data_IF_065037257331
#
_entry.id   IF_065037257331
#
_cell.length_a   1.000
_cell.length_b   1.000
_cell.length_c   1.000
_cell.angle_alpha   90.00
_cell.angle_beta   90.00
_cell.angle_gamma   90.00
#
_symmetry.space_group_name_H-M   'P 1'
#
loop_
_entity.id
_entity.type
_entity.pdbx_description
1 polymer ?
#
# COMPACT_ATOMS: atom_id res chain seq x y z
N UNK A 1 19.94 16.54 19.20
CA UNK A 1 20.47 15.85 18.07
C UNK A 1 20.29 14.57 18.36
N UNK A 2 20.86 13.68 19.36
CA UNK A 2 20.72 12.18 19.47
C UNK A 2 19.39 11.90 19.83
N UNK A 3 18.89 13.05 20.86
CA UNK A 3 17.65 13.43 21.41
C UNK A 3 16.58 12.60 19.91
N UNK A 4 16.49 13.68 19.36
CA UNK A 4 16.24 13.58 18.15
C UNK A 4 16.06 12.08 17.18
N UNK A 5 16.80 11.73 16.79
CA UNK A 5 17.53 10.79 16.54
C UNK A 5 16.72 9.17 16.93
N UNK A 6 16.58 9.57 18.91
CA UNK A 6 16.62 7.90 19.06
C UNK A 6 14.87 8.08 19.02
N UNK A 7 14.11 9.62 18.82
CA UNK A 7 12.45 10.19 19.05
C UNK A 7 12.18 9.24 17.55
N UNK A 8 13.25 9.77 16.43
CA UNK A 8 13.08 9.29 14.97
C UNK A 8 12.62 8.04 14.98
N UNK A 9 13.67 7.14 15.36
CA UNK A 9 14.10 5.57 15.69
C UNK A 9 12.95 4.38 16.19
N UNK A 10 12.62 5.33 17.26
CA UNK A 10 11.53 4.41 18.06
C UNK A 10 9.95 4.56 18.08
N UNK A 11 9.51 5.95 16.98
CA UNK A 11 8.13 6.07 16.42
C UNK A 11 7.87 4.59 15.26
N UNK A 12 6.58 4.54 15.45
CA UNK A 12 5.92 4.13 14.55
C UNK A 12 5.70 5.12 13.24
N UNK A 13 6.67 4.61 12.25
CA UNK A 13 6.53 5.13 10.75
C UNK A 13 5.02 5.18 10.09
N UNK A 14 3.91 5.00 10.61
CA UNK A 14 2.76 4.80 10.62
C UNK A 14 2.43 3.05 9.51
N UNK A 15 2.80 2.17 10.23
CA UNK A 15 2.71 0.57 9.57
C UNK A 15 1.48 0.61 9.61
N UNK A 16 1.32 0.15 8.22
CA UNK A 16 -0.52 -0.66 7.48
C UNK A 16 -0.47 -2.24 7.58
N UNK A 17 -1.59 -2.26 8.97
CA UNK A 17 -1.69 -4.12 9.03
C UNK A 17 -1.85 -4.69 7.40
N UNK A 18 -1.15 -5.77 7.83
CA UNK A 18 -1.13 -6.77 6.49
C UNK A 18 -2.86 -7.23 6.94
N UNK A 19 -3.67 -7.06 5.60
CA UNK A 19 -4.77 -8.55 5.52
C UNK A 19 -4.77 -9.76 5.58
N UNK A 20 -5.66 -10.86 6.32
CA UNK A 20 -5.63 -11.98 6.51
C UNK A 20 -5.45 -12.82 4.93
N UNK A 21 -7.03 -11.84 4.74
CA UNK A 21 -7.16 -12.58 3.59
C UNK A 21 -7.21 -11.55 1.94
N UNK A 22 -6.95 -12.18 0.75
CA UNK A 22 -7.30 -10.73 0.13
C UNK A 22 -8.37 -10.26 -0.06
N UNK A 23 -8.95 -9.30 -0.24
CA UNK A 23 -9.91 -8.76 -0.38
C UNK A 23 -10.90 -8.81 -1.22
N UNK A 24 -12.35 -9.47 -0.70
CA UNK A 24 -13.32 -10.19 -2.11
C UNK A 24 -13.57 -9.02 -3.35
N UNK A 25 -13.52 -9.43 -4.56
CA UNK A 25 -14.02 -9.13 -5.62
C UNK A 25 -15.42 -8.30 -5.50
N UNK A 26 -16.27 -8.45 -4.25
CA UNK A 26 -17.69 -8.21 -4.48
C UNK A 26 -17.42 -6.37 -3.73
N UNK A 27 -16.62 -6.07 -3.57
CA UNK A 27 -16.65 -4.70 -2.72
C UNK A 27 -16.04 -3.67 -4.25
N UNK A 28 -15.80 -4.02 -5.13
CA UNK A 28 -15.13 -3.63 -6.61
C UNK A 28 -16.28 -3.00 -7.28
N UNK A 29 -16.82 -1.72 -6.84
CA UNK A 29 -18.14 -1.02 -7.55
C UNK A 29 -17.95 -1.22 -9.06
N UNK A 30 -18.73 -1.49 -9.78
CA UNK A 30 -19.25 -1.77 -10.82
C UNK A 30 -18.63 -0.52 -11.76
N UNK A 31 -17.74 -0.22 -12.19
CA UNK A 31 -16.86 0.81 -13.29
C UNK A 31 -15.47 0.62 -13.44
N UNK A 32 -15.44 -0.76 -14.12
CA UNK A 32 -14.07 -0.59 -15.38
C UNK A 32 -14.86 -1.28 -16.09
N UNK A 33 -14.65 -0.52 -17.32
CA UNK A 33 -14.84 -0.98 -18.38
C UNK A 33 -13.67 -1.82 -19.14
N UNK A 34 -14.21 -2.96 -19.12
CA UNK A 34 -13.50 -4.16 -20.33
C UNK A 34 -12.84 -3.63 -21.56
N UNK A 35 -11.44 -3.30 -21.00
CA UNK A 35 -10.73 -3.31 -22.76
C UNK A 35 -9.78 -4.17 -21.85
N UNK A 36 -9.76 -5.57 -23.10
CA UNK A 36 -9.27 -6.58 -23.68
C UNK A 36 -7.91 -6.29 -23.20
N UNK A 37 -6.97 -7.17 -22.79
CA UNK A 37 -5.36 -7.27 -22.93
C UNK A 37 -5.51 -9.07 -23.19
N UNK A 38 -4.52 -9.57 -24.32
CA UNK A 38 -3.92 -10.72 -24.63
C UNK A 38 -2.93 -10.99 -24.36
N UNK A 39 -2.63 -11.49 -22.75
CA UNK A 39 -1.18 -12.39 -22.74
C UNK A 39 -0.73 -11.62 -21.40
N UNK A 40 -0.38 -13.54 -20.71
CA UNK A 40 0.71 -13.47 -19.54
C UNK A 40 0.30 -14.34 -18.42
N UNK A 41 0.07 -15.46 -18.41
CA UNK A 41 0.26 -16.42 -17.59
C UNK A 41 0.93 -16.48 -16.44
N UNK A 42 0.25 -15.67 -14.84
CA UNK A 42 0.86 -16.11 -14.01
C UNK A 42 -0.46 -15.96 -13.03
N UNK A 43 -0.80 -17.12 -12.36
CA UNK A 43 -1.45 -17.74 -10.93
C UNK A 43 -2.27 -15.92 -10.22
N UNK A 44 -3.73 -16.33 -10.55
CA UNK A 44 -4.90 -15.93 -9.65
C UNK A 44 -5.79 -14.87 -10.27
N UNK A 45 -7.04 -15.13 -10.17
CA UNK A 45 -8.12 -14.83 -10.30
C UNK A 45 -7.77 -13.17 -10.54
N UNK A 46 -7.74 -12.60 -11.50
CA UNK A 46 -7.09 -11.04 -10.73
C UNK A 46 -7.70 -9.91 -10.39
N UNK A 47 -7.58 -9.63 -9.27
CA UNK A 47 -7.97 -8.35 -8.02
C UNK A 47 -6.92 -7.71 -9.47
N UNK A 48 -7.73 -6.31 -9.36
CA UNK A 48 -7.40 -5.55 -10.22
C UNK A 48 -6.13 -4.29 -9.52
N UNK A 49 -5.36 -4.47 -10.21
CA UNK A 49 -4.17 -3.61 -9.77
C UNK A 49 -4.38 -2.81 -8.97
N UNK A 50 -5.25 -2.10 -9.74
CA UNK A 50 -5.94 -0.68 -9.38
C UNK A 50 -7.19 -0.69 -8.70
N UNK A 51 -7.47 0.00 -7.64
CA UNK A 51 -9.07 0.07 -7.47
C UNK A 51 -9.41 2.23 -7.33
N UNK A 52 -10.46 2.40 -7.73
CA UNK A 52 -10.92 4.01 -7.20
C UNK A 52 -11.34 3.92 -5.60
N UNK A 53 -10.83 4.93 -5.04
CA UNK A 53 -11.50 5.02 -3.85
C UNK A 53 -11.64 6.66 -3.47
N UNK A 54 -12.50 6.96 -3.15
CA UNK A 54 -13.38 7.93 -2.63
C UNK A 54 -13.03 8.96 -1.87
N UNK A 55 -12.06 9.74 -1.77
CA UNK A 55 -11.46 10.82 -0.21
C UNK A 55 -11.56 11.64 -0.53
N UNK A 56 -12.36 12.49 0.40
CA UNK A 56 -13.07 13.92 0.70
C UNK A 56 -13.67 14.53 -0.83
N UNK A 57 -14.71 13.49 -1.26
CA UNK A 57 -15.18 13.64 -2.27
C UNK A 57 -14.18 13.45 -3.59
N UNK A 58 -13.18 13.25 -3.98
CA UNK A 58 -12.43 12.79 -4.64
C UNK A 58 -12.22 11.77 -4.99
N UNK A 59 -12.28 10.70 -6.51
CA UNK A 59 -12.01 9.47 -6.59
C UNK A 59 -10.01 9.47 -6.79
N UNK A 60 -9.42 8.97 -6.60
CA UNK A 60 -8.25 8.54 -6.03
C UNK A 60 -7.76 6.93 -6.50
N UNK A 61 -7.15 7.07 -7.67
CA UNK A 61 -6.55 5.77 -7.79
C UNK A 61 -5.63 5.47 -6.79
N UNK A 62 -6.17 4.01 -6.46
CA UNK A 62 -5.26 3.14 -5.25
C UNK A 62 -4.83 1.63 -5.95
N UNK A 63 -3.36 1.47 -5.74
CA UNK A 63 -2.66 -0.13 -6.05
C UNK A 63 -2.82 -0.89 -4.99
N UNK A 64 -2.78 -2.23 -5.56
CA UNK A 64 -2.66 -3.06 -5.03
C UNK A 64 -0.89 -3.78 -4.24
N UNK A 65 -1.12 -4.27 -3.34
CA UNK A 65 0.21 -4.87 -2.70
C UNK A 65 -0.13 -6.35 -2.37
N UNK A 66 0.77 -6.98 -3.08
CA UNK A 66 0.60 -8.25 -3.02
C UNK A 66 1.13 -8.79 -1.40
N UNK A 67 2.27 -8.54 -0.99
CA UNK A 67 2.83 -8.91 0.00
C UNK A 67 1.99 -8.73 1.65
N UNK A 68 1.29 -7.70 1.16
CA UNK A 68 0.46 -7.47 2.39
C UNK A 68 -0.87 -7.71 2.29
N UNK A 69 -1.53 -8.13 1.34
CA UNK A 69 -2.89 -8.39 0.76
C UNK A 69 -3.67 -7.31 0.98
N UNK A 70 -3.49 -5.76 0.41
CA UNK A 70 -4.11 -5.12 0.69
C UNK A 70 -4.38 -4.39 -0.53
N UNK A 71 -5.13 -3.47 -0.72
CA UNK A 71 -5.13 -1.87 -1.54
C UNK A 71 -4.62 -0.49 -0.43
N UNK A 72 -3.88 -0.56 -1.10
CA UNK A 72 -2.63 0.45 0.07
C UNK A 72 -3.27 1.65 -0.38
N UNK A 73 -3.54 2.34 0.94
CA UNK A 73 -4.43 3.83 1.25
C UNK A 73 -3.51 4.79 0.38
N UNK A 74 -3.99 6.19 0.29
CA UNK A 74 -3.74 6.80 -0.85
C UNK A 74 -2.70 7.29 -0.07
N UNK A 75 -1.47 7.46 -0.66
CA UNK A 75 -0.14 8.18 0.24
C UNK A 75 0.57 6.82 0.64
N UNK A 76 0.17 5.77 0.63
CA UNK A 76 1.00 4.74 1.47
C UNK A 76 1.76 3.54 0.31
N UNK A 77 3.13 3.42 0.78
CA UNK A 77 3.51 2.51 -0.40
C UNK A 77 4.43 1.15 0.61
N UNK A 78 4.84 0.44 -0.04
CA UNK A 78 5.36 -1.04 0.72
C UNK A 78 6.98 -0.54 0.17
N UNK A 79 7.73 -1.00 1.52
CA UNK A 79 8.86 -0.86 1.61
C UNK A 79 9.53 -2.07 2.01
N UNK A 80 10.08 -2.58 0.78
CA UNK A 80 10.50 -4.55 0.77
C UNK A 80 11.72 -4.75 1.66
N UNK A 81 12.39 -3.42 2.19
CA UNK A 81 13.14 -3.61 3.23
C UNK A 81 12.83 -3.91 4.60
N UNK A 82 11.61 -2.96 5.01
CA UNK A 82 11.12 -3.28 6.24
C UNK A 82 10.11 -4.28 6.48
N UNK A 83 9.83 -4.49 4.75
CA UNK A 83 8.20 -5.98 4.26
C UNK A 83 7.35 -5.21 5.11
N UNK A 84 6.55 -3.89 4.82
CA UNK A 84 5.56 -3.16 5.40
C UNK A 84 4.81 -2.20 4.27
N UNK A 85 3.89 -1.89 4.80
CA UNK A 85 2.91 -1.09 3.61
C UNK A 85 3.30 0.20 4.56
N UNK A 86 3.73 1.18 4.42
CA UNK A 86 3.69 2.55 5.32
C UNK A 86 2.95 3.71 5.12
N UNK A 87 2.06 4.11 5.56
CA UNK A 87 1.17 5.41 5.51
C UNK A 87 2.12 6.64 5.60
N UNK A 88 1.79 7.33 4.41
CA UNK A 88 2.64 8.67 3.63
C UNK A 88 3.86 8.12 3.62
N UNK A 89 4.63 7.20 3.09
CA UNK A 89 5.86 6.56 3.12
C UNK A 89 6.72 7.80 2.53
N UNK A 90 7.70 8.01 2.77
CA UNK A 90 8.81 8.75 2.11
C UNK A 90 9.89 8.22 1.75
N UNK A 91 10.62 7.50 2.79
CA UNK A 91 11.83 6.42 2.29
C UNK A 91 12.10 5.64 3.53
N UNK A 92 12.68 4.91 3.25
CA UNK A 92 13.87 3.72 4.71
C UNK A 92 15.13 4.40 4.59
N UNK A 93 15.31 4.92 6.08
CA UNK A 93 16.34 5.47 6.22
C UNK A 93 16.98 4.58 6.90
N UNK A 94 18.30 4.05 6.55
CA UNK A 94 19.39 3.65 7.07
C UNK A 94 20.13 4.24 8.15
N UNK A 95 20.29 5.45 8.26
CA UNK A 95 20.55 6.02 9.76
C UNK A 95 19.96 5.92 10.83
N UNK A 96 18.47 5.54 10.91
CA UNK A 96 17.55 5.49 12.12
C UNK A 96 17.11 3.70 12.31
N UNK A 97 17.62 3.54 11.41
CA UNK A 97 17.43 1.96 11.28
C UNK A 97 15.91 1.52 10.52
N UNK A 98 14.68 2.52 9.78
CA UNK A 98 13.68 1.99 10.04
C UNK A 98 13.21 3.15 8.85
N UNK A 99 11.61 3.11 8.09
CA UNK A 99 10.70 3.86 7.31
C UNK A 99 10.56 5.39 8.16
N UNK A 100 10.97 6.51 7.01
CA UNK A 100 9.75 7.59 8.03
C UNK A 100 8.90 7.85 6.74
N UNK A 101 7.55 8.01 7.69
CA UNK A 101 6.30 8.13 7.05
C UNK A 101 5.78 8.98 8.04
N UNK A 102 4.45 8.66 8.29
CA UNK A 102 3.21 9.34 8.77
C UNK A 102 3.16 9.22 10.16
#
# INVERSE_FOLDING_TARGET
ILVLLLLTSGRDPGIVPRNSHPPEPEDIGESSNLSDWPGGQHGSAGLPLTKDVLVNGVLVKVKYCHTCMLYRPPRCSHCSICNNCIERFDHHCPWVGQCIGK
#
